data_IF_874861369947
#
_entry.id   IF_874861369947
#
_cell.length_a   1.000
_cell.length_b   1.000
_cell.length_c   1.000
_cell.angle_alpha   90.00
_cell.angle_beta   90.00
_cell.angle_gamma   90.00
#
_symmetry.space_group_name_H-M   'P 1'
#
loop_
_entity.id
_entity.type
_entity.pdbx_description
1 polymer ?
#
# COMPACT_ATOMS: atom_id res chain seq x y z
N UNK A 1 -6.22 -13.88 26.66
CA UNK A 1 -6.48 -14.70 25.22
C UNK A 1 -6.37 -13.70 23.73
N UNK A 2 -5.07 -14.31 23.43
CA UNK A 2 -4.80 -13.14 21.97
C UNK A 2 -5.70 -13.93 21.43
N UNK A 3 -6.28 -13.04 20.23
CA UNK A 3 -6.96 -13.97 19.00
C UNK A 3 -5.99 -14.06 18.33
N UNK A 4 -5.53 -15.29 17.49
CA UNK A 4 -4.78 -15.56 16.64
C UNK A 4 -5.13 -14.61 14.87
N UNK A 5 -4.80 -13.72 14.53
CA UNK A 5 -5.45 -13.35 13.52
C UNK A 5 -4.62 -13.96 11.86
N UNK A 6 -5.68 -14.75 11.66
CA UNK A 6 -5.92 -15.70 10.57
C UNK A 6 -5.84 -14.44 9.13
N UNK A 7 -4.81 -14.80 8.44
CA UNK A 7 -5.31 -14.30 6.62
C UNK A 7 -6.24 -14.96 6.28
N UNK A 8 -7.20 -14.11 5.13
CA UNK A 8 -8.11 -14.64 4.62
C UNK A 8 -8.19 -14.23 3.26
N UNK A 9 -7.46 -14.61 2.33
CA UNK A 9 -7.29 -14.26 0.96
C UNK A 9 -8.77 -14.24 0.12
N UNK A 10 -9.61 -14.69 0.50
CA UNK A 10 -10.81 -14.99 -0.63
C UNK A 10 -11.54 -13.85 -0.25
N UNK A 11 -11.49 -13.14 1.09
CA UNK A 11 -12.03 -11.66 1.88
C UNK A 11 -11.66 -10.55 1.32
N UNK A 12 -10.23 -10.73 1.37
CA UNK A 12 -8.66 -9.69 0.26
C UNK A 12 -9.54 -9.58 -1.29
N UNK A 13 -9.98 -10.61 -1.90
CA UNK A 13 -10.17 -11.00 -3.36
C UNK A 13 -12.04 -10.22 -3.35
N UNK A 14 -12.70 -10.46 -2.75
CA UNK A 14 -14.35 -9.91 -2.40
C UNK A 14 -14.21 -8.34 -2.14
N UNK A 15 -13.19 -7.91 -1.81
CA UNK A 15 -13.78 -6.45 -1.44
C UNK A 15 -12.66 -5.55 -2.62
N UNK A 16 -11.49 -6.56 -3.10
CA UNK A 16 -11.07 -5.78 -4.42
C UNK A 16 -12.16 -5.61 -5.75
N UNK A 17 -12.62 -6.67 -5.98
CA UNK A 17 -13.74 -6.76 -7.00
C UNK A 17 -14.74 -5.73 -6.64
N UNK A 18 -15.18 -5.79 -5.18
CA UNK A 18 -16.11 -4.76 -4.51
C UNK A 18 -15.83 -2.91 -5.18
N UNK A 19 -14.20 -3.06 -4.84
CA UNK A 19 -13.62 -1.75 -5.23
C UNK A 19 -13.52 -1.27 -6.79
N UNK A 20 -13.30 -2.19 -7.85
CA UNK A 20 -13.47 -2.23 -9.26
C UNK A 20 -15.08 -2.09 -9.70
N UNK A 21 -15.70 -2.60 -9.11
CA UNK A 21 -16.90 -1.75 -9.30
C UNK A 21 -17.85 -0.35 -9.11
N UNK A 22 -17.05 0.01 -7.78
CA UNK A 22 -17.40 1.61 -7.36
C UNK A 22 -16.62 2.19 -8.34
N UNK A 23 -15.33 1.71 -8.20
CA UNK A 23 -14.53 2.76 -9.67
C UNK A 23 -15.46 2.94 -10.70
N UNK A 24 -16.05 1.59 -11.60
CA UNK A 24 -16.30 1.33 -12.93
C UNK A 24 -17.74 2.68 -12.51
N UNK A 25 -18.33 2.57 -11.65
CA UNK A 25 -19.57 3.27 -11.37
C UNK A 25 -18.82 4.89 -10.96
N UNK A 26 -18.23 5.39 -10.39
CA UNK A 26 -17.05 6.51 -10.28
C UNK A 26 -16.63 7.09 -11.79
N UNK A 27 -16.24 6.27 -12.32
CA UNK A 27 -15.39 6.59 -13.36
C UNK A 27 -16.49 6.93 -14.90
N UNK A 28 -17.52 5.95 -14.93
CA UNK A 28 -18.03 5.26 -16.28
C UNK A 28 -19.58 6.29 -15.76
N UNK A 29 -20.15 6.67 -14.74
CA UNK A 29 -21.40 7.27 -14.47
C UNK A 29 -21.23 8.40 -13.97
N UNK A 30 -20.51 9.01 -12.89
CA UNK A 30 -20.70 9.87 -12.10
C UNK A 30 -19.55 11.08 -12.40
N UNK A 31 -18.09 10.53 -12.52
CA UNK A 31 -17.11 11.87 -13.51
C UNK A 31 -18.09 12.42 -14.77
N UNK A 32 -18.27 11.50 -15.79
CA UNK A 32 -18.75 12.16 -17.03
C UNK A 32 -19.83 13.33 -16.62
N UNK A 33 -20.82 13.17 -15.39
CA UNK A 33 -21.67 13.55 -15.35
C UNK A 33 -20.74 15.35 -15.02
N UNK A 34 -20.15 15.46 -14.51
CA UNK A 34 -19.73 16.69 -14.61
C UNK A 34 -18.59 17.21 -15.76
N UNK A 35 -18.36 16.07 -16.00
CA UNK A 35 -16.29 16.36 -16.38
C UNK A 35 -17.19 16.68 -18.66
N UNK A 36 -18.11 15.93 -18.97
CA UNK A 36 -18.94 16.43 -20.11
C UNK A 36 -20.49 16.42 -20.50
N UNK A 37 -21.16 15.73 -19.40
CA UNK A 37 -22.27 15.65 -19.01
C UNK A 37 -23.42 17.28 -18.48
N UNK A 38 -24.54 16.64 -18.34
CA UNK A 38 -25.38 17.55 -17.96
C UNK A 38 -24.77 18.99 -16.95
N UNK A 39 -23.89 18.25 -16.17
CA UNK A 39 -23.43 19.06 -15.42
C UNK A 39 -21.79 20.01 -15.45
N UNK A 40 -21.65 20.27 -16.76
CA UNK A 40 -20.31 20.83 -17.56
C UNK A 40 -20.62 22.28 -17.50
N UNK A 41 -21.79 22.31 -17.52
CA UNK A 41 -21.99 23.67 -17.87
C UNK A 41 -22.86 24.88 -16.64
N UNK A 42 -22.80 25.72 -16.60
CA UNK A 42 -23.41 26.60 -15.54
C UNK A 42 -25.37 26.53 -16.03
N UNK A 43 -26.39 26.56 -14.98
CA UNK A 43 -27.38 26.49 -15.35
C UNK A 43 -27.81 27.95 -16.11
N UNK A 44 -28.52 28.13 -16.08
CA UNK A 44 -29.54 29.65 -16.55
C UNK A 44 -29.83 30.15 -15.39
N UNK A 45 -29.00 30.85 -14.97
CA UNK A 45 -29.15 31.90 -13.73
C UNK A 45 -30.50 32.84 -14.47
N UNK A 46 -31.37 32.98 -13.62
CA UNK A 46 -32.53 33.43 -14.46
C UNK A 46 -32.11 35.50 -14.05
N UNK A 47 -32.80 36.31 -14.81
CA UNK A 47 -32.45 37.72 -15.26
C UNK A 47 -32.57 38.65 -13.89
N UNK A 48 -33.31 38.19 -12.65
CA UNK A 48 -33.57 38.81 -11.74
C UNK A 48 -32.06 39.48 -11.18
N UNK A 49 -32.09 41.25 -10.81
CA UNK A 49 -30.76 41.76 -10.46
C UNK A 49 -29.99 41.14 -9.52
N UNK A 50 -28.60 40.79 -9.71
CA UNK A 50 -27.36 40.34 -8.72
C UNK A 50 -27.91 38.53 -8.87
N UNK A 51 -29.10 38.02 -9.57
CA UNK A 51 -29.10 36.67 -9.35
C UNK A 51 -28.04 35.95 -10.53
N UNK A 52 -27.76 36.49 -11.85
CA UNK A 52 -26.50 36.01 -12.78
C UNK A 52 -25.03 36.19 -11.71
N UNK A 53 -25.11 37.15 -11.09
CA UNK A 53 -23.34 38.22 -10.73
C UNK A 53 -23.29 37.25 -9.38
N UNK A 54 -23.95 36.62 -8.80
CA UNK A 54 -24.10 35.67 -7.50
C UNK A 54 -23.76 34.21 -7.66
N UNK A 55 -24.94 33.57 -8.65
CA UNK A 55 -24.93 32.29 -8.44
C UNK A 55 -23.83 31.52 -9.53
N UNK A 56 -23.67 31.95 -10.70
CA UNK A 56 -22.38 31.93 -11.54
C UNK A 56 -21.24 31.70 -10.42
N UNK A 57 -20.73 32.78 -9.96
CA UNK A 57 -19.23 32.65 -8.88
C UNK A 57 -20.05 30.91 -8.17
N UNK A 58 -21.08 31.18 -7.55
CA UNK A 58 -20.50 30.06 -6.20
C UNK A 58 -21.10 29.19 -7.32
N UNK A 59 -21.20 28.90 -8.57
CA UNK A 59 -21.69 27.35 -9.32
C UNK A 59 -20.16 27.34 -9.78
N UNK A 60 -19.74 27.97 -10.50
CA UNK A 60 -18.20 27.76 -10.36
C UNK A 60 -17.31 26.82 -9.36
N UNK A 61 -17.51 28.02 -7.95
CA UNK A 61 -16.70 27.52 -7.06
C UNK A 61 -17.05 25.61 -6.30
N UNK A 62 -18.76 25.74 -6.27
CA UNK A 62 -19.38 24.21 -6.20
C UNK A 62 -18.60 23.40 -6.89
N UNK A 63 -18.54 23.63 -8.25
CA UNK A 63 -18.62 22.42 -9.42
C UNK A 63 -16.69 22.25 -9.52
N UNK A 64 -15.98 23.47 -9.25
CA UNK A 64 -14.50 23.15 -8.81
C UNK A 64 -14.30 22.12 -7.42
N UNK A 65 -14.74 22.55 -6.76
CA UNK A 65 -14.85 22.19 -5.10
C UNK A 65 -15.24 20.48 -5.56
N UNK A 66 -16.01 20.01 -6.25
CA UNK A 66 -16.98 18.89 -6.26
C UNK A 66 -16.09 17.91 -7.47
N UNK A 67 -15.75 18.71 -7.72
CA UNK A 67 -14.62 17.95 -9.19
C UNK A 67 -13.32 17.66 -8.46
N UNK A 68 -12.77 18.44 -7.43
CA UNK A 68 -11.53 18.02 -6.69
C UNK A 68 -11.73 17.20 -6.01
N UNK A 69 -12.90 16.78 -5.50
CA UNK A 69 -13.23 15.90 -4.47
C UNK A 69 -13.71 14.40 -5.00
N UNK A 70 -13.87 14.65 -5.97
CA UNK A 70 -14.29 13.45 -7.11
C UNK A 70 -13.38 12.65 -7.80
N UNK A 71 -11.91 13.88 -7.94
CA UNK A 71 -10.39 12.86 -7.83
C UNK A 71 -9.66 12.61 -7.26
N UNK A 72 -9.99 13.39 -5.75
CA UNK A 72 -9.29 12.72 -4.78
C UNK A 72 -9.89 11.34 -4.22
N UNK A 73 -11.64 11.23 -4.15
CA UNK A 73 -12.04 10.00 -3.86
C UNK A 73 -11.93 8.80 -5.12
N UNK A 74 -11.44 9.04 -6.37
CA UNK A 74 -10.87 8.23 -7.62
C UNK A 74 -9.16 7.72 -6.90
N UNK A 75 -8.38 8.82 -6.67
CA UNK A 75 -6.98 8.46 -6.46
C UNK A 75 -7.04 7.59 -5.45
N UNK A 76 -8.07 7.69 -3.95
CA UNK A 76 -7.91 7.41 -3.00
C UNK A 76 -8.68 5.60 -3.26
N UNK A 77 -9.54 4.91 -4.48
CA UNK A 77 -9.99 3.86 -4.35
C UNK A 77 -8.65 3.23 -5.07
N UNK A 78 -8.17 3.86 -6.39
CA UNK A 78 -7.25 3.12 -7.07
C UNK A 78 -5.76 2.84 -5.92
N UNK A 79 -5.65 3.98 -5.03
CA UNK A 79 -4.64 3.57 -4.31
C UNK A 79 -5.07 2.19 -2.98
N UNK A 80 -6.24 2.32 -2.73
CA UNK A 80 -6.95 1.28 -1.92
C UNK A 80 -6.67 -0.46 -2.68
N UNK A 81 -7.01 -0.06 -3.78
CA UNK A 81 -6.83 -1.34 -5.23
C UNK A 81 -5.78 -1.73 -5.04
N UNK A 82 -4.75 -1.13 -5.59
CA UNK A 82 -3.11 -1.40 -6.21
C UNK A 82 -2.56 -1.95 -4.41
N UNK A 83 -3.02 -1.46 -2.98
CA UNK A 83 -2.09 -2.02 -2.42
C UNK A 83 -3.07 -3.44 -1.41
N UNK A 84 -4.35 -3.34 -1.84
CA UNK A 84 -4.58 -4.97 -2.03
C UNK A 84 -4.42 -5.75 -3.00
N UNK A 85 -4.25 -5.51 -4.09
CA UNK A 85 -2.98 -6.33 -5.08
C UNK A 85 -1.90 -6.75 -4.51
N UNK A 86 -1.26 -5.92 -4.13
CA UNK A 86 0.40 -6.28 -3.51
C UNK A 86 0.09 -7.43 -2.75
N UNK A 87 -1.24 -7.03 -1.60
CA UNK A 87 -1.16 -7.68 -0.56
C UNK A 87 -1.70 -9.18 -0.59
N UNK A 88 -2.50 -9.52 -1.85
CA UNK A 88 -2.65 -10.54 -2.35
C UNK A 88 -1.42 -11.34 -2.98
N UNK A 89 -1.20 -11.22 -3.85
CA UNK A 89 0.09 -11.20 -4.13
C UNK A 89 1.31 -11.83 -3.46
N UNK A 90 1.49 -10.70 -1.89
CA UNK A 90 2.48 -11.55 -1.18
C UNK A 90 1.69 -12.31 -0.24
N UNK A 91 0.73 -12.53 0.46
CA UNK A 91 0.04 -13.67 1.42
C UNK A 91 0.02 -14.71 1.09
N UNK A 92 0.33 -15.44 -0.21
CA UNK A 92 0.42 -16.66 -0.44
C UNK A 92 2.16 -16.91 -0.06
N UNK A 93 2.92 -15.43 -0.39
CA UNK A 93 4.74 -16.17 -0.58
C UNK A 93 5.00 -16.11 1.46
N UNK A 94 4.47 -14.95 2.18
CA UNK A 94 4.99 -15.07 4.02
C UNK A 94 4.36 -16.29 3.97
N UNK A 95 2.59 -16.96 4.40
CA UNK A 95 2.50 -18.09 4.66
C UNK A 95 3.02 -19.14 3.91
N UNK A 96 3.88 -19.61 2.78
CA UNK A 96 4.29 -20.58 2.49
C UNK A 96 5.68 -20.53 3.36
N UNK A 97 6.60 -19.55 3.36
CA UNK A 97 7.87 -19.06 3.86
C UNK A 97 7.45 -19.75 5.72
N UNK A 98 6.35 -19.12 6.17
CA UNK A 98 6.25 -19.83 7.42
C UNK A 98 6.27 -20.88 7.73
N UNK A 99 5.31 -22.03 6.84
CA UNK A 99 5.06 -23.30 6.34
C UNK A 99 6.11 -24.12 6.95
N UNK A 100 6.93 -23.43 5.55
CA UNK A 100 8.20 -24.45 5.17
C UNK A 100 9.12 -24.14 6.34
N UNK A 101 9.21 -23.26 7.03
CA UNK A 101 9.94 -23.12 8.18
C UNK A 101 9.54 -23.71 9.96
N UNK A 102 8.39 -24.03 9.92
CA UNK A 102 7.53 -24.65 10.83
C UNK A 102 7.82 -26.13 10.83
N UNK A 103 7.84 -26.68 9.44
CA UNK A 103 7.75 -28.10 9.49
C UNK A 103 9.48 -28.56 9.65
N UNK A 104 10.19 -27.63 9.05
CA UNK A 104 12.06 -27.74 9.07
C UNK A 104 12.22 -28.05 10.24
N UNK A 105 11.39 -26.93 11.30
CA UNK A 105 11.81 -27.16 12.70
C UNK A 105 11.00 -28.64 13.69
N UNK A 106 10.21 -29.45 12.96
CA UNK A 106 9.46 -30.16 13.43
C UNK A 106 10.52 -31.87 12.88
N UNK A 107 11.07 -31.53 12.16
CA UNK A 107 11.99 -32.81 11.65
C UNK A 107 13.24 -32.61 12.50
N UNK A 108 13.83 -31.86 13.12
CA UNK A 108 14.93 -31.52 13.96
C UNK A 108 14.27 -32.16 15.35
N UNK A 109 13.28 -31.88 16.23
CA UNK A 109 13.04 -32.49 17.11
C UNK A 109 12.51 -34.03 17.61
N UNK A 110 12.68 -34.59 16.20
CA UNK A 110 12.57 -36.36 16.12
C UNK A 110 13.62 -37.14 16.09
N UNK A 111 15.03 -36.68 16.13
CA UNK A 111 16.00 -37.33 17.15
C UNK A 111 15.95 -37.50 18.75
N UNK A 112 16.08 -39.08 18.78
CA UNK A 112 15.76 -39.65 19.84
C UNK A 112 17.59 -39.13 21.14
N UNK A 113 16.84 -38.83 22.23
CA UNK A 113 18.02 -38.62 22.65
C UNK A 113 18.53 -40.06 23.27
N UNK A 114 20.05 -39.50 22.89
CA UNK A 114 21.63 -40.62 23.76
C UNK A 114 22.22 -39.44 24.69
N UNK A 115 22.55 -39.84 25.63
CA UNK A 115 23.47 -39.21 26.49
C UNK A 115 25.57 -39.26 26.18
N UNK A 116 25.90 -38.25 26.87
CA UNK A 116 27.13 -38.23 26.26
C UNK A 116 28.20 -38.86 26.84
N UNK A 117 29.32 -39.18 26.03
CA UNK A 117 30.79 -40.01 26.17
C UNK A 117 31.54 -38.88 25.68
N UNK A 118 32.16 -38.34 26.92
CA UNK A 118 33.51 -37.13 26.45
C UNK A 118 34.75 -38.38 26.04
N UNK A 119 35.56 -37.82 25.52
CA UNK A 119 37.20 -37.54 25.68
C UNK A 119 38.25 -36.98 24.49
N UNK A 120 38.61 -36.60 24.83
CA UNK A 120 40.10 -35.67 24.28
C UNK A 120 40.19 -35.15 23.10
N UNK A 121 40.69 -33.74 22.69
CA UNK A 121 42.26 -33.42 23.12
C UNK A 121 43.01 -33.72 22.00
N UNK A 122 43.59 -32.65 20.92
CA UNK A 122 44.48 -32.17 20.74
C UNK A 122 44.86 -31.03 19.92
N UNK A 123 46.13 -30.24 20.31
CA UNK A 123 46.21 -28.80 20.17
C UNK A 123 46.25 -28.65 18.98
N UNK A 124 46.16 -26.62 18.59
CA UNK A 124 47.10 -26.29 17.21
C UNK A 124 46.96 -24.85 17.11
N UNK A 125 47.62 -23.79 17.55
CA UNK A 125 47.78 -22.93 16.60
C UNK A 125 47.13 -21.75 16.86
N UNK A 126 47.68 -21.17 17.46
CA UNK A 126 47.41 -19.28 17.85
C UNK A 126 48.02 -18.70 16.31
N UNK A 127 47.17 -17.35 15.67
CA UNK A 127 47.43 -16.70 14.97
C UNK A 127 46.64 -15.33 15.24
N UNK A 128 47.50 -14.13 16.20
CA UNK A 128 47.02 -12.51 16.89
C UNK A 128 47.16 -12.47 15.30
N UNK A 129 46.45 -11.23 14.67
CA UNK A 129 46.78 -10.07 14.45
C UNK A 129 46.46 -8.82 14.59
N UNK A 130 46.59 -7.37 14.77
CA UNK A 130 45.58 -6.51 15.12
C UNK A 130 45.22 -4.98 13.56
N UNK A 131 43.74 -4.85 14.67
CA UNK A 131 43.57 -3.37 14.20
C UNK A 131 43.90 -2.85 12.27
N UNK A 132 42.57 -2.05 12.39
CA UNK A 132 42.38 -0.77 11.18
C UNK A 132 41.47 -0.57 11.34
N UNK A 133 41.23 0.67 11.33
CA UNK A 133 40.08 1.70 11.11
C UNK A 133 40.68 3.13 10.91
N UNK A 134 39.66 3.29 9.45
CA UNK A 134 39.97 4.60 8.68
C UNK A 134 38.48 5.05 8.82
N UNK A 135 38.38 6.18 8.70
CA UNK A 135 36.87 7.33 8.79
C UNK A 135 36.82 7.88 7.35
N UNK A 136 36.17 8.21 7.13
CA UNK A 136 35.14 9.45 6.52
C UNK A 136 35.13 8.96 4.33
N UNK A 137 33.38 9.38 4.18
CA UNK A 137 33.44 10.39 3.16
C UNK A 137 31.55 10.52 2.69
N UNK A 138 31.47 11.78 3.73
CA UNK A 138 30.02 12.08 3.22
C UNK A 138 30.67 13.08 1.92
N UNK A 139 29.99 14.25 1.55
CA UNK A 139 28.58 13.99 0.72
C UNK A 139 28.01 14.20 -0.89
N UNK A 140 26.86 13.68 -1.27
CA UNK A 140 25.83 14.07 -2.38
C UNK A 140 25.40 13.62 -3.52
N UNK A 141 24.06 14.22 -2.91
CA UNK A 141 23.08 14.11 -4.17
C UNK A 141 21.69 14.52 -4.09
N UNK A 142 22.05 15.45 -3.28
CA UNK A 142 20.23 16.65 -3.03
C UNK A 142 20.24 16.75 -4.74
N UNK A 143 19.55 16.76 -5.66
CA UNK A 143 18.90 17.26 -6.43
C UNK A 143 17.55 18.46 -6.24
N UNK A 144 18.26 19.27 -6.60
CA UNK A 144 17.03 20.83 -6.32
C UNK A 144 16.67 20.96 -7.89
N UNK A 145 15.06 21.34 -7.97
CA UNK A 145 14.22 21.52 -9.02
C UNK A 145 14.33 22.75 -8.68
N UNK A 146 14.14 23.95 -9.90
CA UNK A 146 14.01 24.95 -10.31
C UNK A 146 12.83 25.19 -10.86
N UNK A 147 12.34 26.73 -10.74
CA UNK A 147 11.21 26.62 -10.97
C UNK A 147 10.79 27.23 -12.44
#
# INVERSE_FOLDING_TARGET
MGQERVFDPEAIEEYRLFLLELLDALENQVIPVLGTGTLSRAPAFGTAPGAAENAAVQYLEFHAATWRNLQYLRGTLHGMESALTVVAASGGEAEKEATVGLASTESDLAAPTAEPTADQSTAGAVHMTEGFTVEGTDPGGATVFTA
#
